data_IF_945531556008
#
_entry.id   IF_945531556008
#
_cell.length_a   1.000
_cell.length_b   1.000
_cell.length_c   1.000
_cell.angle_alpha   90.00
_cell.angle_beta   90.00
_cell.angle_gamma   90.00
#
_symmetry.space_group_name_H-M   'P 1'
#
loop_
_entity.id
_entity.type
_entity.pdbx_description
1 polymer ?
#
# COMPACT_ATOMS: atom_id res chain seq x y z
N UNK A 1 -31.45 70.65 26.91
CA UNK A 1 -29.80 70.68 26.40
C UNK A 1 -30.11 68.93 25.97
N UNK A 2 -29.41 69.15 24.36
CA UNK A 2 -29.09 67.91 23.49
C UNK A 2 -28.67 66.74 23.51
N UNK A 3 -29.07 65.61 23.75
CA UNK A 3 -27.88 64.80 22.94
C UNK A 3 -28.80 63.30 23.84
N UNK A 4 -28.10 62.05 22.85
CA UNK A 4 -28.50 61.54 21.01
C UNK A 4 -28.78 60.27 21.09
N UNK A 5 -29.32 60.22 19.96
CA UNK A 5 -29.76 58.64 19.59
C UNK A 5 -28.96 58.49 19.27
N UNK A 6 -28.50 56.65 19.00
CA UNK A 6 -27.63 55.87 18.61
C UNK A 6 -28.15 54.44 17.95
N UNK A 7 -28.03 54.33 16.80
CA UNK A 7 -28.33 53.10 16.37
C UNK A 7 -27.63 51.50 16.77
N UNK A 8 -27.84 50.41 17.23
CA UNK A 8 -27.37 49.26 17.27
C UNK A 8 -27.53 48.83 15.49
N UNK A 9 -26.69 48.78 15.16
CA UNK A 9 -26.22 47.64 13.61
C UNK A 9 -25.76 46.33 14.14
N UNK A 10 -26.70 45.15 13.89
CA UNK A 10 -26.21 43.96 14.38
C UNK A 10 -24.93 43.67 13.07
N UNK A 11 -24.14 42.82 13.40
CA UNK A 11 -23.05 42.73 12.67
C UNK A 11 -22.95 40.82 12.52
N UNK A 12 -23.49 40.61 11.11
CA UNK A 12 -23.20 39.02 11.17
C UNK A 12 -21.93 38.35 11.43
N UNK A 13 -21.68 37.71 12.04
CA UNK A 13 -20.44 37.00 12.10
C UNK A 13 -20.17 35.59 11.01
N UNK A 14 -19.52 36.20 9.76
CA UNK A 14 -19.83 34.37 8.83
C UNK A 14 -17.99 34.14 9.43
N UNK A 15 -17.74 32.90 10.38
CA UNK A 15 -17.01 32.53 10.99
C UNK A 15 -15.99 31.38 9.59
N UNK A 16 -15.12 31.64 8.83
CA UNK A 16 -14.18 31.34 8.05
C UNK A 16 -13.38 30.42 8.58
N UNK A 17 -14.22 29.25 8.73
CA UNK A 17 -12.80 27.78 9.21
C UNK A 17 -12.20 27.54 8.44
N UNK A 18 -10.74 28.05 8.66
CA UNK A 18 -9.69 27.43 7.96
C UNK A 18 -9.45 25.57 8.10
N UNK A 19 -9.74 24.94 6.70
CA UNK A 19 -9.01 23.44 6.65
C UNK A 19 -7.87 23.52 7.23
N UNK A 20 -7.65 22.88 8.35
CA UNK A 20 -5.74 22.07 8.89
C UNK A 20 -5.80 21.57 7.92
N UNK A 21 -4.97 21.86 6.72
CA UNK A 21 -4.24 21.10 5.80
C UNK A 21 -3.07 20.17 6.77
N UNK A 22 -3.29 18.85 7.42
CA UNK A 22 -2.23 18.64 7.87
C UNK A 22 -1.18 17.64 7.03
N UNK A 23 0.15 18.54 6.76
CA UNK A 23 1.04 18.00 5.94
C UNK A 23 2.03 17.27 6.70
N UNK A 24 1.82 15.78 6.62
CA UNK A 24 2.75 15.25 6.79
C UNK A 24 3.95 14.89 5.52
N UNK A 25 5.20 15.32 6.02
CA UNK A 25 6.70 15.40 4.93
C UNK A 25 6.73 14.05 5.51
N UNK A 26 6.58 12.83 4.72
CA UNK A 26 7.48 12.06 4.14
C UNK A 26 6.75 11.58 3.19
N UNK A 27 6.85 11.85 1.71
CA UNK A 27 6.42 11.47 0.81
C UNK A 27 7.05 12.38 -0.42
N UNK A 28 7.17 11.21 -1.55
CA UNK A 28 7.70 11.25 -2.85
C UNK A 28 6.48 11.91 -3.48
N UNK A 29 7.07 13.28 -4.01
CA UNK A 29 6.55 14.73 -4.55
C UNK A 29 5.14 14.04 -5.72
N UNK A 30 5.08 12.31 -5.85
CA UNK A 30 4.00 11.84 -6.84
C UNK A 30 2.87 11.72 -5.81
N UNK A 31 1.51 12.26 -7.22
CA UNK A 31 0.21 11.69 -6.12
C UNK A 31 0.13 10.09 -5.46
N UNK A 32 -0.68 10.46 -4.02
CA UNK A 32 -0.74 9.05 -3.69
C UNK A 32 -2.41 8.36 -4.13
N UNK A 33 -1.68 6.88 -4.06
CA UNK A 33 -2.66 6.32 -4.70
C UNK A 33 -4.54 6.46 -3.87
N UNK A 34 -5.49 6.51 -4.53
CA UNK A 34 -6.82 6.27 -3.99
C UNK A 34 -7.57 5.88 -3.73
N UNK A 35 -7.95 5.65 -2.71
CA UNK A 35 -9.03 4.13 -2.46
C UNK A 35 -10.07 4.50 -2.32
N UNK A 36 -11.25 3.29 -2.64
CA UNK A 36 -12.68 3.30 -2.14
C UNK A 36 -12.96 3.26 -0.49
N UNK A 37 -13.96 3.45 -0.53
CA UNK A 37 -15.05 2.61 1.23
C UNK A 37 -14.48 1.15 1.73
N UNK A 38 -14.26 1.04 0.45
CA UNK A 38 -13.67 -0.86 0.69
C UNK A 38 -12.23 -0.58 0.21
N UNK A 39 -11.27 0.15 0.53
CA UNK A 39 -10.04 -0.37 0.29
C UNK A 39 -9.44 -0.13 -1.04
N UNK A 40 -9.90 -0.60 -1.77
CA UNK A 40 -9.69 -1.01 -3.06
C UNK A 40 -9.37 0.38 -3.78
N UNK A 41 -7.65 0.20 -4.79
CA UNK A 41 -7.32 1.06 -4.95
C UNK A 41 -8.23 1.85 -6.92
N UNK A 42 -8.39 2.87 -7.05
CA UNK A 42 -9.64 3.27 -7.90
C UNK A 42 -8.73 4.41 -8.67
N UNK A 43 -7.77 4.72 -7.90
CA UNK A 43 -6.33 5.67 -8.58
C UNK A 43 -5.29 5.21 -8.56
N UNK A 44 -3.73 4.79 -9.31
CA UNK A 44 -3.34 5.21 -9.39
C UNK A 44 -2.56 6.06 -8.87
N UNK A 45 -1.37 5.84 -8.06
CA UNK A 45 -0.65 6.52 -7.39
C UNK A 45 0.75 6.12 -6.58
N UNK A 46 1.32 6.77 -5.71
CA UNK A 46 2.27 5.78 -4.85
C UNK A 46 1.40 5.70 -3.64
N UNK A 47 2.36 4.41 -2.66
CA UNK A 47 1.67 4.07 -1.19
C UNK A 47 2.81 3.22 -0.49
N UNK A 48 2.66 3.75 0.87
CA UNK A 48 3.93 3.59 1.16
C UNK A 48 3.74 1.85 1.65
N UNK A 49 4.86 1.39 1.84
CA UNK A 49 4.88 -0.38 1.74
C UNK A 49 4.01 -0.57 3.14
N UNK A 50 3.72 0.34 4.07
CA UNK A 50 2.57 0.13 5.27
C UNK A 50 1.38 -0.56 5.20
N UNK A 51 1.21 0.53 3.60
CA UNK A 51 -0.24 0.84 3.21
C UNK A 51 -0.94 -0.14 2.42
N UNK A 52 0.03 -0.85 2.01
CA UNK A 52 -0.46 -1.87 0.98
C UNK A 52 -1.02 -2.66 1.36
N UNK A 53 -2.20 -3.55 1.03
CA UNK A 53 -3.18 -4.74 1.41
C UNK A 53 -3.09 -5.62 0.43
N UNK A 54 -3.39 -6.56 0.87
CA UNK A 54 -4.14 -8.00 0.10
C UNK A 54 -5.11 -7.31 -1.15
N UNK A 55 -4.82 -8.27 -2.12
CA UNK A 55 -5.56 -7.44 -3.20
C UNK A 55 -5.02 -5.64 -4.54
N UNK A 56 -4.01 -5.63 -3.43
CA UNK A 56 -3.25 -4.46 -4.31
C UNK A 56 -2.53 -4.95 -5.59
N UNK A 57 -2.38 -4.21 -6.47
CA UNK A 57 -2.23 -4.53 -7.53
C UNK A 57 -0.81 -3.25 -7.93
N UNK A 58 0.36 -4.01 -8.19
CA UNK A 58 1.55 -2.68 -8.23
C UNK A 58 2.54 -2.98 -9.39
N UNK A 59 2.98 -1.58 -9.55
CA UNK A 59 4.16 -1.77 -10.71
C UNK A 59 5.37 -2.40 -9.88
N UNK A 60 5.83 -3.41 -11.04
CA UNK A 60 7.22 -3.93 -9.98
C UNK A 60 8.52 -2.38 -9.61
N UNK A 61 8.49 -2.10 -8.44
CA UNK A 61 9.53 -1.28 -8.34
C UNK A 61 10.91 -1.46 -8.69
N UNK A 62 11.97 -0.61 -9.57
CA UNK A 62 12.94 -0.43 -9.94
C UNK A 62 14.41 -1.68 -8.90
N UNK A 63 13.96 -1.74 -7.32
CA UNK A 63 14.99 -1.89 -6.82
C UNK A 63 13.96 -3.03 -5.43
N UNK A 64 14.95 -3.90 -4.93
CA UNK A 64 14.52 -4.84 -3.76
C UNK A 64 14.15 -3.89 -2.76
N UNK A 65 14.80 -3.10 -2.76
CA UNK A 65 14.79 -2.13 -1.38
C UNK A 65 13.63 -1.09 -1.24
N UNK A 66 12.23 -1.55 -1.06
CA UNK A 66 11.27 -0.61 -1.55
C UNK A 66 10.22 -0.11 0.01
N UNK A 67 10.83 1.48 -0.60
CA UNK A 67 9.83 2.10 1.25
C UNK A 67 8.40 2.20 -0.09
N UNK A 68 8.20 2.54 -1.04
CA UNK A 68 7.09 2.77 -1.44
C UNK A 68 6.56 1.63 -2.82
N UNK A 69 5.36 1.80 -3.34
CA UNK A 69 5.21 1.48 -4.38
C UNK A 69 4.48 2.03 -5.10
N UNK A 70 4.14 1.45 -7.00
CA UNK A 70 3.22 2.12 -7.31
C UNK A 70 2.06 1.34 -7.55
N UNK A 71 0.60 1.61 -6.61
CA UNK A 71 -0.04 0.82 -7.23
C UNK A 71 -1.01 1.31 -8.12
N UNK A 72 -2.50 0.82 -8.56
CA UNK A 72 -2.82 0.65 -10.03
C UNK A 72 -4.15 -0.17 -9.65
N UNK A 73 -5.58 0.35 -9.88
CA UNK A 73 -6.60 -0.72 -9.92
C UNK A 73 -6.44 -1.93 -10.50
N UNK A 74 -6.23 -2.97 -10.18
CA UNK A 74 -6.36 -3.97 -11.19
C UNK A 74 -6.59 -4.55 -12.34
N UNK A 75 -7.79 -3.68 -12.68
CA UNK A 75 -8.07 -3.42 -14.36
C UNK A 75 -7.34 -2.74 -15.05
N UNK A 76 -6.36 -2.07 -14.58
CA UNK A 76 -5.30 -1.91 -15.52
C UNK A 76 -4.00 -2.68 -15.60
N UNK A 77 -3.07 -2.58 -16.35
CA UNK A 77 -1.82 -3.18 -16.28
C UNK A 77 -0.86 -3.06 -15.09
N UNK A 78 -0.61 -3.95 -14.77
CA UNK A 78 0.47 -4.30 -13.42
C UNK A 78 1.27 -5.15 -14.10
N UNK A 79 1.98 -5.72 -12.26
CA UNK A 79 2.99 -6.21 -12.61
C UNK A 79 2.57 -7.72 -11.44
N UNK A 80 2.44 -7.00 -10.19
CA UNK A 80 2.52 -7.88 -9.31
C UNK A 80 0.88 -7.77 -8.48
N UNK A 81 0.40 -8.85 -8.33
CA UNK A 81 -0.88 -8.34 -6.97
C UNK A 81 -0.66 -9.09 -5.90
N UNK A 82 -0.87 -8.54 -4.70
CA UNK A 82 -0.47 -8.60 -3.28
C UNK A 82 -1.80 -9.77 -2.59
N UNK A 83 -0.76 -10.71 -2.58
CA UNK A 83 -2.23 -12.05 -1.88
C UNK A 83 -2.23 -12.16 -0.58
N UNK A 84 -0.88 -11.74 0.51
CA UNK A 84 -1.05 -11.79 1.40
C UNK A 84 -0.21 -10.78 2.16
N UNK A 85 -0.03 -10.16 3.20
CA UNK A 85 0.67 -9.29 4.36
C UNK A 85 0.69 -9.98 5.55
N UNK A 86 1.89 -9.78 6.34
CA UNK A 86 2.06 -9.61 7.80
C UNK A 86 2.96 -8.84 8.23
N UNK A 87 3.40 -8.81 9.77
CA UNK A 87 3.99 -8.31 10.13
C UNK A 87 5.11 -9.20 10.87
N UNK A 88 6.53 -8.77 10.83
CA UNK A 88 7.62 -9.70 11.65
C UNK A 88 7.65 -8.97 13.33
N UNK A 89 7.69 -9.82 13.90
CA UNK A 89 7.71 -9.42 15.61
C UNK A 89 9.47 -9.30 15.87
N UNK A 90 9.27 -8.39 16.70
CA UNK A 90 10.53 -7.99 17.11
C UNK A 90 11.00 -6.86 17.27
N UNK A 91 11.97 -5.94 17.95
CA UNK A 91 12.43 -4.90 18.25
C UNK A 91 13.24 -4.29 17.28
N UNK A 92 14.51 -5.32 17.02
CA UNK A 92 15.58 -5.18 16.62
C UNK A 92 15.60 -6.08 14.96
N UNK A 93 16.24 -5.25 14.13
CA UNK A 93 16.52 -5.81 12.72
C UNK A 93 17.57 -7.09 12.85
N UNK A 94 17.26 -7.94 12.40
CA UNK A 94 18.26 -9.07 11.62
C UNK A 94 18.86 -9.30 10.92
N UNK A 95 18.60 -9.92 9.99
CA UNK A 95 19.37 -9.81 8.58
C UNK A 95 18.24 -10.17 7.35
N UNK A 96 18.71 -9.04 5.95
CA UNK A 96 17.67 -9.25 5.42
C UNK A 96 17.36 -10.84 4.71
N UNK A 97 18.25 -11.62 4.85
CA UNK A 97 18.35 -13.22 4.78
C UNK A 97 17.15 -13.79 5.60
N UNK A 98 17.36 -13.33 7.02
CA UNK A 98 16.60 -14.16 8.15
C UNK A 98 15.34 -13.45 7.85
N UNK A 99 14.55 -12.04 7.21
CA UNK A 99 13.70 -11.86 6.81
C UNK A 99 12.72 -12.52 6.04
N UNK A 100 14.00 -12.75 4.60
CA UNK A 100 13.19 -13.23 3.46
C UNK A 100 12.93 -15.12 3.66
N UNK A 101 13.76 -16.03 4.13
CA UNK A 101 13.54 -17.11 4.79
C UNK A 101 12.18 -17.09 5.77
N UNK A 102 11.72 -16.39 6.36
CA UNK A 102 10.22 -15.95 7.08
C UNK A 102 9.76 -15.34 6.20
N UNK A 103 9.77 -14.96 5.40
CA UNK A 103 8.63 -14.50 4.09
C UNK A 103 8.36 -15.97 3.16
N UNK A 104 9.25 -16.70 2.97
CA UNK A 104 9.22 -17.77 2.01
C UNK A 104 8.47 -19.17 3.08
N UNK A 105 7.91 -19.26 4.33
CA UNK A 105 7.62 -19.35 5.54
C UNK A 105 6.13 -18.99 5.51
N UNK A 106 5.98 -17.93 5.56
CA UNK A 106 4.19 -17.32 5.62
C UNK A 106 3.93 -17.10 4.43
N UNK A 107 4.51 -17.18 3.40
CA UNK A 107 3.93 -16.66 1.68
C UNK A 107 3.62 -18.16 0.99
N UNK A 108 4.39 -19.15 1.19
CA UNK A 108 4.29 -20.16 0.78
C UNK A 108 2.77 -21.36 0.65
N UNK A 109 2.84 -21.08 2.25
CA UNK A 109 1.44 -21.68 2.29
C UNK A 109 0.04 -20.87 1.62
N UNK A 110 0.08 -19.61 2.35
CA UNK A 110 -0.87 -18.88 1.70
C UNK A 110 -1.14 -18.51 0.03
N UNK A 111 -0.36 -18.68 -0.67
CA UNK A 111 -0.30 -18.97 -1.95
C UNK A 111 -1.57 -20.08 -2.18
N UNK A 112 -1.25 -21.30 -2.14
CA UNK A 112 -2.31 -22.08 -2.66
C UNK A 112 -3.57 -21.52 -2.00
N UNK A 113 -3.50 -21.56 -0.71
CA UNK A 113 -5.09 -20.50 -0.38
C UNK A 113 -5.64 -19.74 -1.01
N UNK A 114 -5.19 -19.02 -1.68
CA UNK A 114 -5.54 -17.71 -3.06
C UNK A 114 -4.84 -17.75 -4.00
N UNK A 115 -4.29 -18.55 -4.60
CA UNK A 115 -4.64 -19.18 -6.49
C UNK A 115 -5.34 -20.30 -6.35
N UNK A 116 -5.26 -21.34 -5.36
CA UNK A 116 -6.35 -22.46 -5.46
C UNK A 116 -5.44 -23.45 -5.92
N UNK A 117 -4.36 -23.70 -6.11
CA UNK A 117 -3.35 -24.70 -6.35
C UNK A 117 -2.40 -24.27 -5.99
N UNK A 118 -1.14 -25.01 -5.34
CA UNK A 118 -0.28 -25.48 -4.63
C UNK A 118 0.96 -25.01 -5.04
N UNK A 119 1.58 -23.82 -4.75
CA UNK A 119 2.69 -22.95 -5.43
C UNK A 119 4.03 -23.77 -6.46
N UNK A 120 3.92 -25.06 -6.21
CA UNK A 120 5.07 -25.81 -6.62
C UNK A 120 4.48 -26.44 -8.07
N UNK A 121 2.74 -26.51 -8.11
CA UNK A 121 2.11 -27.33 -9.25
C UNK A 121 1.89 -25.97 -10.36
N UNK A 122 2.14 -24.75 -9.68
CA UNK A 122 1.36 -23.50 -10.42
C UNK A 122 2.69 -22.80 -11.79
N UNK A 123 1.86 -22.40 -12.76
CA UNK A 123 2.43 -21.24 -13.52
C UNK A 123 2.98 -20.04 -13.19
N UNK A 124 2.33 -19.37 -11.75
CA UNK A 124 2.82 -18.48 -11.30
C UNK A 124 3.56 -18.16 -10.39
N UNK A 125 4.44 -17.50 -9.78
CA UNK A 125 5.41 -17.43 -9.43
C UNK A 125 5.02 -16.07 -8.33
N UNK A 126 5.64 -15.93 -7.31
CA UNK A 126 5.73 -15.11 -6.20
C UNK A 126 7.08 -14.39 -5.59
N UNK A 127 7.05 -13.30 -5.60
CA UNK A 127 8.33 -12.51 -4.69
C UNK A 127 7.73 -11.80 -3.09
N UNK A 128 8.72 -12.01 -2.58
CA UNK A 128 8.44 -11.00 -1.24
C UNK A 128 9.18 -9.87 -0.96
N UNK A 129 8.61 -8.91 0.03
CA UNK A 129 9.23 -7.84 0.49
C UNK A 129 9.23 -7.77 1.51
N UNK A 130 10.53 -7.48 1.98
CA UNK A 130 10.66 -7.21 3.36
C UNK A 130 11.30 -6.01 3.85
N UNK A 131 11.62 -5.88 5.18
CA UNK A 131 11.43 -4.82 5.64
C UNK A 131 13.15 -4.23 5.45
N UNK A 132 13.74 -2.96 4.87
CA UNK A 132 14.71 -2.72 5.28
C UNK A 132 15.35 -2.48 6.56
N UNK A 133 16.79 -2.67 6.96
CA UNK A 133 17.25 -1.85 8.54
C UNK A 133 16.85 -0.69 8.63
N UNK A 134 16.67 0.17 7.12
CA UNK A 134 16.18 1.58 7.52
C UNK A 134 14.73 2.05 7.60
N UNK A 135 14.11 1.44 6.96
CA UNK A 135 12.86 1.29 7.34
C UNK A 135 12.00 0.50 8.38
N UNK A 136 12.87 -0.35 8.98
CA UNK A 136 12.89 -1.22 10.15
C UNK A 136 12.63 -0.02 11.57
N UNK A 137 13.53 0.93 11.07
CA UNK A 137 14.13 2.33 12.57
C UNK A 137 12.89 3.11 12.23
N UNK A 138 11.81 3.32 11.23
CA UNK A 138 10.82 4.17 11.10
C UNK A 138 9.74 3.21 11.63
N UNK A 139 9.95 2.07 12.03
CA UNK A 139 8.84 1.02 12.11
C UNK A 139 8.12 0.27 11.19
N UNK A 140 8.76 0.12 9.89
CA UNK A 140 8.40 -1.26 9.25
C UNK A 140 8.54 -2.59 9.87
N UNK A 141 7.57 -3.06 9.78
CA UNK A 141 7.69 -4.66 9.94
C UNK A 141 7.15 -5.19 8.85
N UNK A 142 6.37 -4.87 7.75
CA UNK A 142 5.69 -5.46 6.68
C UNK A 142 6.21 -6.60 5.87
N UNK A 143 6.12 -7.82 5.76
CA UNK A 143 6.50 -8.49 4.37
C UNK A 143 5.25 -8.37 3.92
N UNK A 144 5.28 -8.24 2.47
CA UNK A 144 4.66 -8.39 1.73
C UNK A 144 4.66 -9.72 0.59
N UNK A 145 3.70 -10.20 0.17
CA UNK A 145 3.29 -11.64 -0.72
C UNK A 145 2.77 -11.51 -2.00
N UNK A 146 3.48 -10.93 -3.36
CA UNK A 146 3.25 -10.79 -4.07
C UNK A 146 3.36 -11.83 -5.63
N UNK A 147 2.10 -12.36 -6.10
CA UNK A 147 2.10 -12.88 -7.21
C UNK A 147 2.03 -11.96 -8.45
N UNK A 148 2.86 -12.84 -9.31
CA UNK A 148 3.17 -12.45 -10.75
C UNK A 148 2.89 -13.59 -11.92
N UNK A 149 2.48 -13.37 -13.20
CA UNK A 149 3.10 -14.09 -14.28
C UNK A 149 4.48 -14.18 -15.26
N UNK A 150 5.18 -14.87 -14.77
CA UNK A 150 6.34 -15.00 -15.81
C UNK A 150 6.58 -14.76 -17.05
N UNK A 151 5.08 -15.33 -17.70
CA UNK A 151 5.31 -15.77 -19.06
C UNK A 151 4.94 -14.52 -19.47
N UNK A 152 3.77 -13.80 -19.15
CA UNK A 152 3.31 -12.72 -19.50
C UNK A 152 3.68 -10.85 -19.25
N UNK A 153 4.69 -10.98 -17.71
CA UNK A 153 5.07 -9.82 -17.31
C UNK A 153 4.04 -9.17 -16.83
N UNK A 154 3.68 -8.34 -17.49
CA UNK A 154 2.42 -7.56 -16.94
C UNK A 154 1.36 -8.02 -17.19
N UNK A 155 -0.03 -7.91 -16.23
CA UNK A 155 -1.79 -8.74 -16.62
C UNK A 155 -2.42 -7.96 -16.11
N UNK A 156 -3.58 -8.11 -16.40
CA UNK A 156 -4.85 -7.06 -16.72
C UNK A 156 -5.47 -7.99 -15.69
N UNK A 157 -6.30 -7.44 -14.51
CA UNK A 157 -7.51 -8.39 -13.57
C UNK A 157 -6.40 -9.10 -12.68
N UNK A 158 -7.32 -9.49 -12.25
CA UNK A 158 -6.61 -10.26 -10.59
C UNK A 158 -5.88 -11.62 -11.32
N UNK A 159 -5.32 -12.32 -10.56
CA UNK A 159 -4.56 -13.29 -10.81
C UNK A 159 -5.34 -14.37 -9.31
N UNK A 160 -5.80 -13.98 -8.65
CA UNK A 160 -6.39 -14.19 -7.44
C UNK A 160 -7.28 -15.73 -7.87
N UNK A 161 -7.02 -16.99 -7.48
CA UNK A 161 -8.34 -18.04 -8.21
C UNK A 161 -8.02 -18.69 -9.39
N UNK A 162 -6.99 -17.85 -10.02
CA UNK A 162 -6.91 -18.63 -11.50
C UNK A 162 -6.23 -19.94 -11.36
N UNK A 163 -5.89 -20.46 -10.75
CA UNK A 163 -5.06 -22.09 -10.52
C UNK A 163 -5.03 -22.26 -11.91
N UNK A 164 -3.29 -21.81 -11.91
CA UNK A 164 -2.57 -22.20 -12.88
C UNK A 164 -1.27 -22.11 -12.86
#
# INVERSE_FOLDING_TARGET
>A
MSRRSALLAAALLTAVLPLAACSSVVGSDDPAALRDEGGTVTTAGVVDAFSVAKGDCLREPDDDRVADFVAVPCADSHDLEVFHVFAQPGDDYTSRNTLLAQADAGCEPEFGAVMGIAYGDSALEYRSFVPSEVSWRHGDRAVLCAVFDPATGETAGSLFGAAR
#
